data_IF_474009015997
#
_entry.id   IF_474009015997
#
_cell.length_a   1.000
_cell.length_b   1.000
_cell.length_c   1.000
_cell.angle_alpha   90.00
_cell.angle_beta   90.00
_cell.angle_gamma   90.00
#
_symmetry.space_group_name_H-M   'P 1'
#
loop_
_entity.id
_entity.type
_entity.pdbx_description
1 polymer ?
#
# COMPACT_ATOMS: atom_id res chain seq x y z
N UNK A 1 6.13 -35.01 -17.57
CA UNK A 1 5.39 -33.57 -16.68
C UNK A 1 6.08 -32.76 -16.76
N UNK A 2 6.26 -31.43 -17.22
CA UNK A 2 7.46 -30.33 -17.02
C UNK A 2 7.53 -29.94 -15.41
N UNK A 3 8.91 -30.11 -15.11
CA UNK A 3 9.88 -29.70 -13.58
C UNK A 3 9.40 -28.26 -13.47
N UNK A 4 8.35 -27.95 -12.83
CA UNK A 4 8.72 -26.35 -12.59
C UNK A 4 8.65 -27.00 -10.99
N UNK A 5 9.86 -26.68 -10.43
CA UNK A 5 10.49 -26.59 -9.34
C UNK A 5 10.62 -25.15 -9.14
N UNK A 6 9.39 -24.58 -8.21
CA UNK A 6 8.95 -24.23 -7.77
C UNK A 6 10.47 -23.48 -7.05
N UNK A 7 10.90 -22.06 -7.00
CA UNK A 7 12.24 -21.97 -6.27
C UNK A 7 11.65 -20.98 -4.69
N UNK A 8 12.45 -20.65 -4.23
CA UNK A 8 11.79 -20.14 -2.67
C UNK A 8 11.02 -18.62 -2.95
N UNK A 9 12.02 -17.92 -4.49
CA UNK A 9 11.49 -16.55 -5.09
C UNK A 9 10.12 -16.63 -5.29
N UNK A 10 9.95 -18.24 -6.08
CA UNK A 10 8.74 -18.15 -6.91
C UNK A 10 7.24 -18.14 -6.03
N UNK A 11 7.78 -18.93 -4.34
CA UNK A 11 6.76 -18.92 -3.83
C UNK A 11 6.72 -17.94 -3.03
N UNK A 12 7.89 -16.91 -2.77
CA UNK A 12 7.54 -15.35 -2.07
C UNK A 12 7.23 -14.41 -2.92
N UNK A 13 7.16 -14.56 -4.41
CA UNK A 13 6.77 -13.51 -5.17
C UNK A 13 5.06 -13.82 -4.91
N UNK A 14 4.54 -15.39 -5.31
CA UNK A 14 3.25 -15.34 -5.53
C UNK A 14 2.46 -15.25 -3.77
N UNK A 15 3.40 -15.47 -2.76
CA UNK A 15 2.94 -15.18 -1.78
C UNK A 15 2.36 -13.19 -1.40
N UNK A 16 3.75 -12.46 -2.03
CA UNK A 16 3.32 -11.28 -1.61
C UNK A 16 2.46 -10.84 -2.68
N UNK A 17 1.81 -11.67 -3.89
CA UNK A 17 1.16 -11.21 -4.96
C UNK A 17 -0.31 -11.65 -4.00
N UNK A 18 -0.68 -12.60 -3.05
CA UNK A 18 -1.82 -12.86 -2.72
C UNK A 18 -2.04 -12.00 -1.32
N UNK A 19 -0.94 -11.12 -0.59
CA UNK A 19 -1.02 -10.35 0.32
C UNK A 19 -1.47 -8.92 -0.10
N UNK A 20 -1.03 -8.56 -1.63
CA UNK A 20 -1.35 -7.46 -2.09
C UNK A 20 -2.64 -7.72 -2.79
N UNK A 21 -3.73 -8.45 -2.90
CA UNK A 21 -5.09 -8.69 -3.34
C UNK A 21 -6.18 -9.19 -2.24
N UNK A 22 -5.31 -9.55 -0.81
CA UNK A 22 -6.09 -9.92 0.17
C UNK A 22 -6.22 -8.81 1.29
N UNK A 23 -5.50 -8.00 1.39
CA UNK A 23 -5.54 -6.84 1.75
C UNK A 23 -6.12 -5.54 1.49
N UNK A 24 -6.29 -5.46 -0.33
CA UNK A 24 -6.66 -4.34 -0.81
C UNK A 24 -5.84 -3.29 -1.12
N UNK A 25 -4.65 -3.45 -0.69
CA UNK A 25 -3.88 -2.19 -0.23
C UNK A 25 -3.60 -0.86 -1.49
N UNK A 26 -3.80 -1.94 -3.10
CA UNK A 26 -4.11 -1.10 -3.77
C UNK A 26 -5.16 0.51 -3.68
N UNK A 27 -6.04 0.51 -3.17
CA UNK A 27 -6.89 1.67 -2.74
C UNK A 27 -6.71 2.20 -1.50
N UNK A 28 -5.43 1.90 -0.67
CA UNK A 28 -4.94 3.02 0.65
C UNK A 28 -3.98 4.00 -0.53
N UNK A 29 -3.61 5.01 0.68
CA UNK A 29 -3.12 5.89 0.37
C UNK A 29 -1.46 5.73 -0.14
N UNK A 30 -1.00 6.05 -1.00
CA UNK A 30 0.72 6.19 -1.21
C UNK A 30 1.84 6.06 0.05
N UNK A 31 1.39 6.64 1.26
CA UNK A 31 2.11 6.10 2.00
C UNK A 31 1.60 5.03 3.26
N UNK A 32 0.49 4.60 2.97
CA UNK A 32 0.23 3.87 3.35
C UNK A 32 0.48 2.24 3.00
N UNK A 33 0.55 2.35 1.68
CA UNK A 33 1.01 1.73 0.80
C UNK A 33 2.50 1.34 0.76
N UNK A 34 3.18 2.25 1.33
CA UNK A 34 4.97 2.27 1.24
C UNK A 34 4.71 1.93 2.67
N UNK A 35 4.23 2.13 3.83
CA UNK A 35 4.42 1.37 5.02
C UNK A 35 3.76 0.14 5.43
N UNK A 36 3.24 -0.32 4.37
CA UNK A 36 2.75 -1.66 4.30
C UNK A 36 3.87 -2.57 3.39
N UNK A 37 4.09 -2.13 2.42
CA UNK A 37 4.86 -3.06 1.53
C UNK A 37 6.45 -3.15 2.52
N UNK A 38 7.16 -1.74 3.16
CA UNK A 38 8.08 -2.24 4.07
C UNK A 38 7.84 -3.11 5.33
N UNK A 39 6.62 -3.54 5.74
CA UNK A 39 6.11 -3.88 7.01
C UNK A 39 6.31 -5.59 5.83
N UNK A 40 5.56 -5.99 5.47
CA UNK A 40 4.91 -7.13 4.27
C UNK A 40 6.77 -7.30 3.83
N UNK A 41 7.77 -6.71 3.42
CA UNK A 41 9.24 -6.50 2.99
C UNK A 41 9.44 -7.69 3.87
N UNK A 42 9.68 -6.78 5.53
CA UNK A 42 10.47 -7.38 6.97
C UNK A 42 9.84 -9.41 6.46
N UNK A 43 8.75 -8.94 6.80
CA UNK A 43 7.64 -10.49 6.99
C UNK A 43 8.44 -11.20 6.43
N UNK A 44 8.67 -11.18 4.94
CA UNK A 44 8.76 -11.77 3.47
C UNK A 44 10.09 -12.13 4.19
N UNK A 45 11.08 -11.14 4.08
CA UNK A 45 12.77 -11.52 4.93
C UNK A 45 12.87 -12.35 6.25
N UNK A 46 12.17 -12.41 7.10
CA UNK A 46 12.06 -13.26 7.96
C UNK A 46 11.46 -14.83 7.36
N UNK A 47 10.01 -14.69 6.87
CA UNK A 47 9.92 -16.11 6.60
C UNK A 47 10.43 -16.67 5.42
N UNK A 48 11.21 -16.20 4.57
CA UNK A 48 12.31 -16.68 3.74
C UNK A 48 13.66 -16.33 3.42
N UNK A 49 14.14 -16.70 4.78
CA UNK A 49 15.83 -16.54 4.88
C UNK A 49 16.70 -17.02 4.18
N UNK A 50 16.15 -17.72 3.50
CA UNK A 50 17.29 -18.41 2.26
C UNK A 50 17.33 -17.66 0.85
N UNK A 51 16.17 -16.55 1.23
CA UNK A 51 16.27 -15.52 -0.09
C UNK A 51 17.64 -14.39 -0.02
N UNK A 52 18.39 -14.29 -1.12
CA UNK A 52 19.43 -13.35 -0.92
C UNK A 52 19.20 -11.98 -0.80
N UNK A 53 19.64 -11.05 -0.45
CA UNK A 53 19.90 -9.37 -0.66
C UNK A 53 18.55 -9.08 -1.89
N UNK A 54 19.58 -9.52 -2.70
CA UNK A 54 19.49 -8.74 -4.10
C UNK A 54 18.03 -9.72 -4.44
N UNK A 55 17.33 -10.52 -4.08
CA UNK A 55 15.90 -11.02 -4.53
C UNK A 55 15.05 -10.91 -3.58
N UNK A 56 14.86 -10.40 -2.35
CA UNK A 56 14.52 -9.32 -2.04
C UNK A 56 14.29 -8.09 -2.30
N UNK A 57 15.31 -7.66 -2.51
CA UNK A 57 15.34 -6.44 -3.36
C UNK A 57 14.35 -6.41 -4.79
N UNK A 58 14.65 -7.15 -5.63
CA UNK A 58 14.00 -7.60 -6.95
C UNK A 58 12.39 -7.90 -6.47
N UNK A 59 11.93 -8.31 -4.80
CA UNK A 59 10.88 -8.64 -4.44
C UNK A 59 10.13 -7.55 -3.94
N UNK A 60 10.68 -6.34 -3.32
CA UNK A 60 10.26 -5.18 -3.12
C UNK A 60 10.05 -4.09 -4.11
N UNK A 61 11.01 -4.09 -5.60
CA UNK A 61 10.81 -3.32 -6.46
C UNK A 61 9.72 -4.04 -7.47
N UNK A 62 9.18 -5.65 -7.49
CA UNK A 62 8.20 -5.75 -8.10
C UNK A 62 6.92 -5.20 -6.88
N UNK A 63 6.57 -5.16 -6.22
CA UNK A 63 5.72 -4.68 -5.33
C UNK A 63 5.33 -3.78 -5.56
N UNK A 64 6.29 -2.63 -5.01
CA UNK A 64 6.22 -1.42 -5.50
C UNK A 64 5.86 -0.67 -6.82
N UNK A 65 6.00 -1.40 -8.08
CA UNK A 65 5.28 -1.06 -9.22
C UNK A 65 4.21 -2.05 -9.56
N UNK A 66 3.50 -2.60 -8.91
CA UNK A 66 2.36 -3.60 -8.97
C UNK A 66 1.48 -2.59 -7.75
N UNK A 67 2.08 -1.41 -7.10
CA UNK A 67 1.00 -0.39 -5.96
C UNK A 67 0.72 0.56 -6.88
N UNK A 68 1.63 1.03 -7.94
CA UNK A 68 2.03 2.54 -8.52
C UNK A 68 0.46 2.30 -9.58
N UNK A 69 -0.25 3.00 -9.46
CA UNK A 69 -1.15 3.84 -10.31
C UNK A 69 -0.52 3.19 -11.67
N UNK A 70 -1.29 3.10 -13.02
CA UNK A 70 -1.01 2.84 -14.52
C UNK A 70 -1.16 4.48 -14.80
N UNK A 71 0.35 5.08 -14.99
CA UNK A 71 -0.07 6.32 -15.71
C UNK A 71 -1.39 6.28 -17.20
N UNK A 72 -2.25 6.74 -17.59
CA UNK A 72 -3.07 6.52 -18.46
C UNK A 72 -1.81 7.96 -19.07
N UNK A 73 -1.38 6.96 -19.87
CA UNK A 73 -0.93 7.92 -20.94
C UNK A 73 -1.79 7.83 -22.14
N UNK A 74 -2.52 9.30 -21.59
CA UNK A 74 -3.98 9.43 -22.52
C UNK A 74 -4.44 10.63 -21.53
N UNK A 75 -4.17 11.68 -22.25
CA UNK A 75 -4.37 12.92 -22.29
C UNK A 75 -6.22 13.52 -21.79
N UNK A 76 -5.99 13.71 -20.09
CA UNK A 76 -7.37 14.27 -19.88
C UNK A 76 -8.02 13.63 -18.93
N UNK A 77 -8.63 14.77 -17.77
CA UNK A 77 -9.78 14.94 -16.70
C UNK A 77 -8.93 13.84 -15.57
N UNK A 78 -9.65 14.20 -14.22
CA UNK A 78 -9.69 15.31 -13.25
C UNK A 78 -10.40 14.53 -11.91
N UNK A 79 -9.64 14.99 -11.01
CA UNK A 79 -10.20 15.06 -9.70
C UNK A 79 -10.80 13.62 -8.99
N UNK A 80 -10.36 13.14 -7.90
CA UNK A 80 -10.93 13.32 -6.52
C UNK A 80 -9.91 13.24 -5.25
N UNK A 81 -9.74 14.70 -4.77
CA UNK A 81 -8.94 14.82 -3.22
C UNK A 81 -10.16 15.34 -2.58
N UNK A 82 -10.35 13.97 -1.66
CA UNK A 82 -11.38 14.45 -0.80
C UNK A 82 -10.78 15.18 0.60
N UNK A 83 -11.08 16.40 0.41
CA UNK A 83 -10.21 17.23 1.73
C UNK A 83 -11.57 17.13 2.65
N UNK A 84 -11.38 16.41 3.90
CA UNK A 84 -12.15 16.43 4.76
C UNK A 84 -12.06 17.52 5.50
N UNK A 85 -12.60 19.03 5.14
CA UNK A 85 -12.86 19.73 6.12
C UNK A 85 -13.68 18.96 7.55
N UNK A 86 -13.77 19.27 8.71
CA UNK A 86 -14.65 19.08 9.70
C UNK A 86 -14.02 20.53 10.55
N UNK A 87 -14.33 21.52 9.79
CA UNK A 87 -14.36 22.92 11.14
C UNK A 87 -15.64 22.45 11.82
N UNK A 88 -14.83 22.39 13.23
CA UNK A 88 -16.05 22.65 14.31
C UNK A 88 -15.90 23.81 14.94
N UNK A 89 -16.69 24.43 14.36
CA UNK A 89 -17.38 25.74 15.03
C UNK A 89 -17.02 26.00 16.27
N UNK A 90 -16.46 27.34 16.65
CA UNK A 90 -16.50 28.17 17.57
C UNK A 90 -17.73 28.14 18.42
N UNK A 91 -18.67 27.82 19.42
CA UNK A 91 -19.51 28.04 20.51
C UNK A 91 -19.02 29.46 21.18
N UNK A 92 -19.31 31.17 20.44
CA UNK A 92 -19.73 31.90 21.27
C UNK A 92 -20.91 32.11 22.29
N UNK A 93 -21.15 31.40 23.07
CA UNK A 93 -22.59 31.53 24.10
C UNK A 93 -22.88 32.73 24.87
N UNK A 94 -23.79 33.30 24.15
CA UNK A 94 -24.26 34.76 25.45
C UNK A 94 -24.04 34.80 26.29
N UNK A 95 -24.34 36.23 26.60
CA UNK A 95 -24.16 37.35 27.69
C UNK A 95 -26.08 37.22 27.87
N UNK A 96 -26.64 37.57 28.96
CA UNK A 96 -27.29 38.21 29.74
C UNK A 96 -28.17 37.81 30.98
N UNK A 97 -28.06 37.82 32.09
CA UNK A 97 -29.18 38.69 32.91
C UNK A 97 -30.40 38.04 33.20
N UNK A 98 -30.60 37.55 34.73
CA UNK A 98 -31.64 36.84 35.31
C UNK A 98 -31.39 37.69 36.83
N UNK A 99 -32.09 39.05 37.00
CA UNK A 99 -33.03 39.60 37.97
C UNK A 99 -32.47 39.14 39.33
#
# INVERSE_FOLDING_TARGET
>A
MGKHQRTDFDHARDELMSHIHRCGVLRASQEQQDQWLEDTMQFMAERYSDLTEAELGELREIGSRFCQPVIPHGKGNTAISEKGDTAKDSEPGEMAGAV
#
